data_IF_058989206885
#
_entry.id   IF_058989206885
#
_cell.length_a   1.000
_cell.length_b   1.000
_cell.length_c   1.000
_cell.angle_alpha   90.00
_cell.angle_beta   90.00
_cell.angle_gamma   90.00
#
_symmetry.space_group_name_H-M   'P 1'
#
loop_
_entity.id
_entity.type
_entity.pdbx_description
1 polymer ?
#
# COMPACT_ATOMS: atom_id res chain seq x y z
N UNK A 1 7.16 -3.03 3.84
CA UNK A 1 7.57 -4.37 4.17
C UNK A 1 6.67 -5.30 3.29
N UNK A 2 6.68 -6.60 3.21
CA UNK A 2 6.31 -7.18 1.68
C UNK A 2 4.74 -8.15 2.44
N UNK A 3 3.75 -8.14 1.71
CA UNK A 3 2.81 -9.51 1.72
C UNK A 3 2.90 -9.84 0.48
N UNK A 4 3.71 -11.35 0.91
CA UNK A 4 4.10 -11.98 -0.02
C UNK A 4 3.13 -12.96 -0.57
N UNK A 5 2.37 -13.67 -1.48
CA UNK A 5 1.83 -14.83 -2.01
C UNK A 5 0.35 -13.62 -2.14
N UNK A 6 -0.22 -12.35 -2.00
CA UNK A 6 -1.18 -11.47 -2.16
C UNK A 6 -2.23 -12.24 -2.95
N UNK A 7 -1.72 -12.78 -4.48
CA UNK A 7 -2.71 -12.87 -5.13
C UNK A 7 -3.49 -14.23 -4.62
N UNK A 8 -3.03 -14.94 -4.14
CA UNK A 8 -3.76 -16.15 -3.22
C UNK A 8 -4.72 -15.65 -1.81
N UNK A 9 -4.30 -14.29 -1.58
CA UNK A 9 -5.28 -13.88 -0.47
C UNK A 9 -6.55 -13.30 -1.08
N UNK A 10 -7.65 -13.66 -0.20
CA UNK A 10 -8.78 -12.71 -0.10
C UNK A 10 -8.79 -11.69 0.92
N UNK A 11 -10.27 -10.64 0.43
CA UNK A 11 -9.49 -9.54 1.13
C UNK A 11 -10.00 -9.41 2.96
N UNK A 12 -10.39 -10.38 3.67
CA UNK A 12 -9.71 -10.61 5.01
C UNK A 12 -8.54 -10.90 4.84
N UNK A 13 -7.91 -11.53 4.46
CA UNK A 13 -6.66 -12.81 4.10
C UNK A 13 -5.51 -11.47 4.11
N UNK A 14 -5.83 -10.41 3.42
CA UNK A 14 -4.60 -9.21 2.92
C UNK A 14 -5.06 -8.63 4.44
N UNK A 15 -6.41 -7.98 4.76
CA UNK A 15 -6.00 -7.57 6.03
C UNK A 15 -5.45 -7.75 7.04
N UNK A 16 -5.52 -9.21 7.44
CA UNK A 16 -4.82 -9.70 8.50
C UNK A 16 -3.41 -9.97 8.13
N UNK A 17 -2.76 -9.92 7.07
CA UNK A 17 -1.61 -10.27 6.86
C UNK A 17 -1.14 -8.73 7.08
N UNK A 18 -1.83 -7.21 6.71
CA UNK A 18 -1.53 -6.23 7.24
C UNK A 18 -1.13 -5.84 8.15
N UNK A 19 -2.21 -6.24 9.05
CA UNK A 19 -2.10 -6.14 10.71
C UNK A 19 -1.00 -6.52 11.32
N UNK A 20 -0.79 -8.06 10.71
CA UNK A 20 0.52 -8.86 11.15
C UNK A 20 1.77 -7.87 10.59
N UNK A 21 2.00 -7.77 9.59
CA UNK A 21 3.15 -7.16 8.96
C UNK A 21 3.08 -5.51 10.04
N UNK A 22 2.04 -5.42 10.04
CA UNK A 22 2.40 -3.57 10.41
C UNK A 22 2.58 -3.71 12.38
N UNK A 23 1.89 -4.57 12.87
CA UNK A 23 2.26 -4.44 14.07
C UNK A 23 4.21 -4.98 14.48
N UNK A 24 5.01 -6.12 13.26
CA UNK A 24 5.85 -6.07 12.91
C UNK A 24 7.02 -5.03 13.28
N UNK A 25 6.05 -3.58 12.63
CA UNK A 25 6.57 -2.84 12.11
C UNK A 25 6.72 -1.58 13.21
N UNK A 26 5.62 -1.59 13.78
CA UNK A 26 5.80 -1.07 14.88
C UNK A 26 6.43 -1.50 16.28
N UNK A 27 6.26 -2.49 16.01
CA UNK A 27 7.43 -3.21 17.50
C UNK A 27 9.07 -3.23 17.12
N UNK A 28 9.13 -3.10 16.14
CA UNK A 28 11.03 -2.62 15.42
C UNK A 28 11.07 -3.95 15.10
N UNK A 29 10.27 -5.21 14.82
CA UNK A 29 10.69 -6.79 14.66
C UNK A 29 10.74 -6.95 12.97
N UNK A 30 11.02 -6.20 12.54
CA UNK A 30 11.07 -6.48 11.18
C UNK A 30 12.29 -7.14 10.57
N UNK A 31 12.24 -8.56 9.92
CA UNK A 31 13.26 -8.79 8.99
C UNK A 31 13.91 -8.31 7.68
N UNK A 32 14.70 -8.61 7.45
CA UNK A 32 15.04 -8.25 6.28
C UNK A 32 14.59 -9.18 4.68
N UNK A 33 13.75 -10.19 5.60
CA UNK A 33 12.93 -10.51 4.68
C UNK A 33 11.60 -9.92 4.53
N UNK A 34 10.88 -9.73 5.25
CA UNK A 34 9.50 -9.17 5.51
C UNK A 34 10.15 -7.79 4.74
N UNK A 35 10.97 -7.33 4.19
CA UNK A 35 11.44 -6.06 3.27
C UNK A 35 11.52 -6.67 1.68
N UNK A 36 12.07 -7.67 1.50
CA UNK A 36 12.59 -7.96 0.17
C UNK A 36 11.04 -8.93 -0.75
N UNK A 37 11.43 -9.04 -2.13
CA UNK A 37 10.56 -9.62 -2.93
C UNK A 37 9.25 -9.16 -3.32
N UNK A 38 9.52 -7.82 -2.85
CA UNK A 38 8.04 -7.21 -3.29
C UNK A 38 7.99 -6.58 -5.17
N UNK A 39 6.48 -7.01 -5.68
CA UNK A 39 6.84 -7.30 -7.08
C UNK A 39 6.22 -5.60 -7.78
N UNK A 40 5.34 -5.28 -7.08
CA UNK A 40 4.43 -4.18 -6.84
C UNK A 40 4.30 -3.41 -4.92
N UNK A 41 4.32 -2.07 -5.62
CA UNK A 41 4.02 -0.71 -3.88
C UNK A 41 2.40 -0.18 -4.03
N UNK A 42 2.39 -0.46 -2.88
CA UNK A 42 0.97 0.80 -2.66
C UNK A 42 1.56 2.05 -1.75
N UNK A 43 1.11 3.35 -1.99
CA UNK A 43 1.45 4.22 -0.87
C UNK A 43 0.61 4.94 -0.96
N UNK A 44 0.52 5.11 0.83
CA UNK A 44 -1.03 5.97 0.97
C UNK A 44 -0.74 6.92 1.77
N UNK A 45 -0.20 8.19 0.69
CA UNK A 45 0.04 9.75 1.38
C UNK A 45 -1.14 10.21 1.18
N UNK A 46 -2.30 10.19 1.42
CA UNK A 46 -3.51 10.28 1.42
C UNK A 46 -4.25 10.32 3.54
N UNK A 47 -3.51 9.55 3.91
CA UNK A 47 -3.22 9.70 5.26
C UNK A 47 -3.03 10.59 5.96
N UNK A 48 -1.63 11.40 5.04
CA UNK A 48 -1.10 12.60 5.61
C UNK A 48 -2.15 13.42 5.12
N UNK A 49 -3.20 14.01 3.99
CA UNK A 49 -3.80 14.75 3.70
C UNK A 49 -3.06 15.04 2.49
N UNK A 50 -2.14 14.44 1.81
CA UNK A 50 -1.87 14.46 0.34
C UNK A 50 -2.56 14.32 -0.24
N UNK A 51 -3.46 15.11 -1.47
CA UNK A 51 -4.26 15.54 -2.69
C UNK A 51 -3.63 14.24 -3.65
N UNK A 52 -2.65 14.11 -3.90
CA UNK A 52 -1.91 13.66 -5.31
C UNK A 52 -0.54 13.53 -4.83
N UNK A 53 0.67 12.62 -5.34
CA UNK A 53 1.83 12.49 -5.16
C UNK A 53 2.48 11.60 -6.51
N UNK A 54 3.54 12.02 -6.84
CA UNK A 54 4.63 11.54 -8.08
C UNK A 54 5.19 10.65 -7.28
N UNK A 55 5.07 9.60 -7.70
CA UNK A 55 5.65 8.28 -6.77
C UNK A 55 7.00 8.03 -7.80
N UNK A 56 7.97 7.16 -7.35
CA UNK A 56 8.84 6.87 -8.06
C UNK A 56 8.78 4.96 -7.84
N UNK A 57 9.20 4.60 -9.02
CA UNK A 57 9.11 3.00 -8.92
C UNK A 57 10.23 2.01 -7.96
N UNK A 58 10.02 1.29 -7.20
CA UNK A 58 11.40 1.11 -6.22
C UNK A 58 11.75 0.13 -7.26
N UNK A 59 13.03 0.29 -7.30
CA UNK A 59 13.81 -0.94 -8.16
C UNK A 59 13.57 -2.53 -7.88
N UNK A 60 13.20 -3.07 -9.16
CA UNK A 60 12.85 -4.48 -9.17
C UNK A 60 11.70 -4.59 -8.92
N UNK A 61 10.41 -3.74 -8.98
CA UNK A 61 9.18 -3.68 -9.13
C UNK A 61 8.84 -3.36 -10.41
N UNK A 62 6.98 -3.21 -10.61
CA UNK A 62 6.70 -3.08 -12.15
C UNK A 62 5.95 -1.57 -12.15
N UNK A 63 5.35 -1.35 -11.01
CA UNK A 63 5.04 -0.22 -10.65
C UNK A 63 4.58 -0.05 -9.44
N UNK A 64 4.15 1.27 -9.24
CA UNK A 64 3.68 1.57 -7.59
C UNK A 64 1.98 2.67 -7.67
N UNK A 65 1.67 2.36 -6.86
CA UNK A 65 -0.22 3.09 -6.60
C UNK A 65 0.28 4.11 -5.38
N UNK A 66 -0.04 5.39 -5.75
CA UNK A 66 -0.16 6.61 -4.84
C UNK A 66 -1.47 6.40 -4.57
N UNK A 67 -2.04 6.49 -3.58
CA UNK A 67 -3.05 6.87 -2.62
C UNK A 67 -3.48 8.25 -2.27
N UNK A 68 -4.27 9.19 -2.58
CA UNK A 68 -4.17 10.57 -2.25
C UNK A 68 -5.46 10.33 -1.43
N UNK A 69 -5.55 11.37 -0.28
CA UNK A 69 -6.84 11.69 0.22
C UNK A 69 -8.61 11.88 -0.12
N UNK A 70 -8.92 11.28 0.64
CA UNK A 70 -10.37 11.15 0.04
C UNK A 70 -11.07 12.27 0.62
N UNK A 71 -11.05 13.44 -0.62
CA UNK A 71 -11.78 14.34 0.07
C UNK A 71 -13.47 14.54 -1.11
N UNK A 72 -14.16 15.62 -0.66
CA UNK A 72 -15.45 15.95 -1.35
C UNK A 72 -15.27 16.28 -2.59
N UNK A 73 -15.81 15.99 -3.51
CA UNK A 73 -15.52 16.94 -4.88
C UNK A 73 -16.70 17.12 -5.83
N UNK A 74 -17.01 18.41 -6.35
CA UNK A 74 -17.94 18.17 -7.11
C UNK A 74 -17.72 17.74 -8.38
N UNK A 75 -18.96 17.10 -9.00
CA UNK A 75 -18.92 16.68 -9.83
C UNK A 75 -19.89 16.35 -11.38
N UNK A 76 -19.66 16.54 -12.12
CA UNK A 76 -20.92 16.18 -13.15
C UNK A 76 -21.87 14.85 -13.37
N UNK A 77 -23.06 14.65 -12.91
CA UNK A 77 -23.09 13.61 -13.61
C UNK A 77 -24.44 13.74 -14.20
N UNK A 78 -23.84 12.65 -15.82
CA UNK A 78 -25.02 12.95 -17.01
C UNK A 78 -26.05 11.98 -16.61
N UNK A 79 -26.94 12.47 -17.12
CA UNK A 79 -28.73 11.41 -16.93
C UNK A 79 -28.85 11.08 -18.90
#
# INVERSE_FOLDING_TARGET
PVIKGAGDLNLAGIAKKTAEIAGKARGGGLTPDDMSGATFTISNTGSRGALFDTVIVPPNQVAILGIGATVKRPAVIET
#
